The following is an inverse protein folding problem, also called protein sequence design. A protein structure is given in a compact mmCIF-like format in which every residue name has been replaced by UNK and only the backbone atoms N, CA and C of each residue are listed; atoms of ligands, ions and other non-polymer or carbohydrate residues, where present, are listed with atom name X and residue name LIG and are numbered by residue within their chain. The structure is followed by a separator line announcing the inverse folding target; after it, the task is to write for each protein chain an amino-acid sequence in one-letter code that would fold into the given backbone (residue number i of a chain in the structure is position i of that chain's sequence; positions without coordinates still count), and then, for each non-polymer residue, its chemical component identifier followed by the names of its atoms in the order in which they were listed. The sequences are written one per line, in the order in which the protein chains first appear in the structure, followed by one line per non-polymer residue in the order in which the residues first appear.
data_IF_289049686982
#
_entry.id   IF_289049686982
#
_cell.length_a   1.000
_cell.length_b   1.000
_cell.length_c   1.000
_cell.angle_alpha   90.00
_cell.angle_beta   90.00
_cell.angle_gamma   90.00
#
_symmetry.space_group_name_H-M   'P 1'
#
loop_
_entity.id
_entity.type
_entity.pdbx_description
1 polymer ?
#
# COMPACT_ATOMS: atom_id res chain seq x y z
N UNK A 1 4.20 15.29 -15.50
CA UNK A 1 3.85 14.67 -14.35
C UNK A 1 2.94 15.95 -13.52
N UNK A 2 1.77 16.13 -13.59
CA UNK A 2 1.56 17.03 -12.59
C UNK A 2 0.44 16.18 -11.42
N UNK A 3 0.66 16.50 -10.19
CA UNK A 3 0.81 15.46 -8.89
C UNK A 3 -0.45 16.53 -8.29
N UNK A 4 -1.87 15.41 -7.61
CA UNK A 4 -2.72 16.39 -7.22
C UNK A 4 -2.34 17.36 -6.03
N UNK A 5 -2.87 18.69 -6.21
CA UNK A 5 -2.07 19.66 -5.08
C UNK A 5 -3.39 19.13 -3.67
N UNK A 6 -4.07 18.32 -3.85
CA UNK A 6 -5.02 18.36 -2.62
C UNK A 6 -4.03 16.95 -2.16
N UNK A 7 -3.34 16.04 -2.44
CA UNK A 7 -2.46 15.70 -2.28
C UNK A 7 -1.35 15.58 -1.52
N UNK A 8 -0.47 16.90 -2.52
CA UNK A 8 0.56 16.98 -2.06
C UNK A 8 0.47 17.84 -0.73
N UNK A 9 -1.22 18.84 -0.15
CA UNK A 9 -0.66 19.00 1.10
C UNK A 9 -1.19 18.39 2.07
N UNK A 10 -2.02 17.09 1.75
CA UNK A 10 -1.86 16.28 2.85
C UNK A 10 -0.83 15.39 3.40
N UNK A 11 0.20 15.47 2.61
CA UNK A 11 1.65 14.93 2.50
C UNK A 11 2.32 16.11 3.54
N UNK A 12 2.05 17.03 2.89
CA UNK A 12 2.39 18.24 3.94
C UNK A 12 2.08 18.19 5.10
N UNK A 13 0.80 18.08 5.52
CA UNK A 13 0.06 17.73 6.85
C UNK A 13 0.30 16.46 7.52
N UNK A 14 0.88 15.46 7.13
CA UNK A 14 1.86 13.95 7.55
C UNK A 14 3.14 14.22 7.92
N UNK A 15 3.78 15.57 6.93
CA UNK A 15 5.14 15.58 7.22
C UNK A 15 5.84 14.14 6.94
N UNK A 16 5.31 14.30 5.50
CA UNK A 16 5.92 13.57 4.97
C UNK A 16 6.51 14.05 3.49
N UNK A 17 7.86 13.86 3.42
CA UNK A 17 8.10 14.90 2.06
C UNK A 17 8.70 13.15 1.17
N UNK A 18 7.83 13.44 -0.30
CA UNK A 18 8.40 12.90 -1.31
C UNK A 18 8.67 13.09 -1.94
N UNK A 19 10.16 12.55 -2.44
CA UNK A 19 10.97 12.97 -3.73
C UNK A 19 10.41 12.69 -4.97
N UNK A 20 11.18 13.40 -6.20
CA UNK A 20 10.27 13.29 -7.43
C UNK A 20 10.68 11.32 -7.71
N UNK A 21 11.25 10.80 -7.46
CA UNK A 21 11.15 9.48 -8.14
C UNK A 21 9.87 8.96 -7.08
N UNK A 22 9.74 9.13 -5.56
CA UNK A 22 8.23 8.70 -5.47
C UNK A 22 6.77 9.00 -5.90
N UNK A 23 7.02 10.51 -5.95
CA UNK A 23 5.76 10.99 -7.06
C UNK A 23 5.59 10.48 -8.31
N UNK A 24 6.77 10.06 -9.19
CA UNK A 24 6.47 9.37 -10.37
C UNK A 24 6.40 8.06 -9.66
N UNK A 25 6.31 7.45 -8.75
CA UNK A 25 6.03 5.91 -8.49
C UNK A 25 4.26 5.86 -8.34
N UNK A 26 4.01 6.98 -7.35
CA UNK A 26 2.52 7.09 -6.89
C UNK A 26 1.96 7.40 -8.39
N UNK A 27 1.95 8.28 -9.29
CA UNK A 27 1.39 8.33 -10.66
C UNK A 27 1.82 6.91 -11.75
N UNK A 28 2.85 6.68 -11.40
CA UNK A 28 2.69 4.98 -12.63
C UNK A 28 1.79 3.95 -11.79
N UNK A 29 1.81 3.80 -10.27
CA UNK A 29 0.71 2.71 -9.82
C UNK A 29 -0.75 3.27 -10.17
N UNK A 30 -0.84 4.39 -9.96
CA UNK A 30 -2.33 5.26 -10.55
C UNK A 30 -2.41 4.76 -11.51
N UNK A 31 -1.91 4.91 -13.03
CA UNK A 31 -2.03 4.31 -14.22
C UNK A 31 -2.20 2.92 -14.48
N UNK A 32 -1.54 2.14 -13.14
CA UNK A 32 -1.82 0.91 -13.45
C UNK A 32 -3.36 0.34 -12.81
N UNK A 33 -2.96 0.84 -11.47
CA UNK A 33 -4.63 0.64 -11.24
C UNK A 33 -5.76 0.60 -12.12
N UNK A 34 -5.83 2.03 -13.14
CA UNK A 34 -6.93 2.16 -13.52
C UNK A 34 -6.77 1.43 -14.29
N UNK A 35 -5.68 0.68 -15.20
CA UNK A 35 -5.71 -0.07 -16.35
C UNK A 35 -6.23 -1.42 -15.64
N UNK A 36 -5.83 -2.07 -14.85
CA UNK A 36 -6.00 -3.03 -14.18
C UNK A 36 -7.49 -2.90 -14.17
N UNK A 37 -8.01 -2.38 -12.94
CA UNK A 37 -9.20 -1.76 -12.73
C UNK A 37 -10.22 -2.53 -14.44
N UNK A 38 -10.09 -2.36 -15.43
CA UNK A 38 -11.21 -2.26 -16.37
C UNK A 38 -10.91 -3.75 -16.72
N UNK A 39 -10.47 -4.70 -16.26
CA UNK A 39 -10.62 -6.24 -16.05
C UNK A 39 -10.85 -6.83 -14.82
N UNK A 40 -10.45 -6.18 -13.88
CA UNK A 40 -11.03 -6.62 -12.53
C UNK A 40 -11.04 -5.62 -11.04
N UNK A 41 -11.96 -6.05 -10.51
CA UNK A 41 -12.71 -4.79 -9.71
C UNK A 41 -11.47 -4.84 -8.50
N UNK A 42 -10.73 -4.08 -8.72
CA UNK A 42 -9.97 -3.26 -8.02
C UNK A 42 -10.17 -2.39 -6.73
N UNK A 43 -10.80 -1.06 -7.27
CA UNK A 43 -11.55 -0.24 -6.37
C UNK A 43 -12.91 0.60 -7.73
N UNK A 44 -13.57 1.22 -6.77
CA UNK A 44 -14.60 1.78 -7.77
C UNK A 44 -14.13 3.18 -7.61
N UNK A 45 -13.28 3.66 -7.28
CA UNK A 45 -12.59 4.85 -7.83
C UNK A 45 -11.69 5.08 -8.20
N UNK A 46 -11.44 5.93 -9.35
CA UNK A 46 -10.86 6.03 -10.69
C UNK A 46 -10.28 7.14 -10.91
N UNK A 47 -11.26 8.16 -10.29
CA UNK A 47 -10.80 9.76 -10.52
C UNK A 47 -9.18 10.17 -9.95
N UNK A 48 -8.50 10.88 -10.91
CA UNK A 48 -6.65 11.13 -10.31
C UNK A 48 -6.98 12.04 -9.09
N UNK A 49 -7.44 12.29 -8.58
CA UNK A 49 -7.65 12.98 -7.42
C UNK A 49 -8.21 12.25 -6.81
N UNK A 50 -9.41 11.84 -6.75
CA UNK A 50 -9.55 11.13 -5.82
C UNK A 50 -8.82 9.52 -5.41
N UNK A 51 -8.36 9.01 -6.57
CA UNK A 51 -7.34 8.09 -5.53
C UNK A 51 -6.21 8.47 -4.86
N UNK A 52 -5.76 9.41 -5.66
CA UNK A 52 -4.67 10.32 -4.39
C UNK A 52 -5.03 10.69 -3.25
N UNK A 53 -6.03 10.95 -3.01
CA UNK A 53 -6.52 11.85 -1.77
C UNK A 53 -7.17 10.37 -0.99
N UNK A 54 -8.07 9.61 -1.13
CA UNK A 54 -9.24 8.23 -1.21
C UNK A 54 -8.24 7.07 -0.85
N UNK A 55 -7.40 6.80 -1.21
CA UNK A 55 -6.41 5.70 -1.54
C UNK A 55 -4.76 6.09 -0.80
N UNK A 56 -4.22 6.89 -1.83
CA UNK A 56 -2.76 7.23 -1.51
C UNK A 56 -2.97 8.08 0.23
N UNK A 57 -2.95 9.09 0.58
CA UNK A 57 -3.30 9.39 1.38
C UNK A 57 -3.91 9.24 2.62
N UNK A 58 -4.80 8.72 2.45
CA UNK A 58 -5.70 7.73 3.14
C UNK A 58 -5.15 6.30 4.01
N UNK A 59 -3.96 5.98 3.03
CA UNK A 59 -3.34 4.80 3.45
C UNK A 59 -2.15 5.43 4.53
N UNK A 60 -1.84 6.70 4.12
CA UNK A 60 -0.53 7.00 4.73
C UNK A 60 -0.74 7.89 6.00
N UNK A 61 -2.28 7.98 6.16
CA UNK A 61 -2.82 8.82 7.24
C UNK A 61 -2.33 7.69 8.87
N UNK A 62 -1.89 6.53 8.78
CA UNK A 62 -1.60 5.76 9.48
C UNK A 62 -0.35 6.12 10.18
N UNK A 63 0.57 6.77 9.66
CA UNK A 63 1.92 7.51 10.32
C UNK A 63 1.52 8.57 11.02
N UNK A 64 0.22 9.20 11.44
CA UNK A 64 0.01 9.95 12.64
C UNK A 64 -0.08 9.58 13.60
N UNK A 65 -0.36 7.56 14.39
CA UNK A 65 -0.59 7.38 15.21
C UNK A 65 1.11 6.36 15.36
N UNK A 66 1.90 6.64 14.38
CA UNK A 66 3.21 5.73 14.66
C UNK A 66 4.02 6.19 13.96
N UNK A 67 5.45 6.09 14.29
CA UNK A 67 6.78 6.60 14.34
C UNK A 67 7.31 5.59 13.26
N UNK A 68 7.05 5.87 11.99
CA UNK A 68 7.84 5.29 10.80
C UNK A 68 9.27 4.70 10.86
N UNK A 69 10.09 6.02 11.43
CA UNK A 69 11.15 5.34 11.36
C UNK A 69 11.50 4.84 12.65
N UNK A 70 10.78 4.21 13.22
CA UNK A 70 11.30 2.96 14.08
C UNK A 70 10.56 1.42 13.74
N UNK A 71 9.57 1.90 12.79
CA UNK A 71 9.32 0.59 12.30
C UNK A 71 10.53 -0.11 10.96
N UNK A 72 10.47 -1.58 11.29
CA UNK A 72 11.30 -1.82 9.81
C UNK A 72 10.39 -2.97 8.56
N UNK A 73 9.67 -3.61 9.26
CA UNK A 73 8.63 -4.92 8.87
C UNK A 73 7.09 -4.58 8.91
N UNK A 74 6.50 -4.43 7.86
CA UNK A 74 4.65 -4.45 7.93
C UNK A 74 4.46 -5.70 7.27
N UNK A 75 3.47 -5.89 7.41
CA UNK A 75 2.67 -6.86 7.01
C UNK A 75 0.96 -6.32 6.40
N UNK A 76 0.77 -6.50 5.51
CA UNK A 76 -0.67 -5.64 4.88
C UNK A 76 -1.82 -7.16 4.70
N UNK A 77 -2.33 -6.97 5.51
CA UNK A 77 -3.79 -8.84 5.50
C UNK A 77 -4.80 -8.36 4.73
N UNK A 78 -4.88 -8.91 3.70
CA UNK A 78 -6.08 -8.83 2.73
C UNK A 78 -6.14 -7.83 1.90
N UNK A 79 -4.73 -7.32 1.48
CA UNK A 79 -3.90 -5.91 1.08
C UNK A 79 -5.15 -5.43 -0.34
N UNK A 80 -5.81 -6.64 -0.83
CA UNK A 80 -6.45 -5.98 -2.34
C UNK A 80 -5.85 -5.21 -3.40
N UNK A 81 -6.04 -3.68 -3.84
CA UNK A 81 -5.08 -3.12 -4.90
C UNK A 81 -3.74 -2.86 -4.34
N UNK A 82 -3.78 -2.85 -2.92
CA UNK A 82 -2.15 -2.58 -2.33
C UNK A 82 -1.94 -1.57 -0.85
N UNK A 83 -3.40 -1.42 -0.66
CA UNK A 83 -3.78 -0.54 0.51
C UNK A 83 -3.43 -0.91 1.80
N UNK A 84 -3.08 -0.48 3.01
CA UNK A 84 -2.27 0.44 3.01
C UNK A 84 -0.77 -0.12 2.47
N UNK A 85 -0.48 -1.14 2.26
CA UNK A 85 1.00 -1.26 2.18
C UNK A 85 2.10 -0.84 1.14
N UNK A 86 1.38 -0.88 -0.11
CA UNK A 86 2.01 -0.39 -1.49
C UNK A 86 2.27 1.02 -1.14
N UNK A 87 1.38 2.13 -0.74
CA UNK A 87 1.58 3.48 -0.65
C UNK A 87 2.66 4.07 0.73
N UNK A 88 2.72 2.88 1.67
CA UNK A 88 3.89 2.95 2.39
C UNK A 88 5.12 2.03 2.61
N UNK A 89 5.01 1.38 1.28
CA UNK A 89 6.61 1.23 0.58
C UNK A 89 6.74 2.31 0.10
N UNK A 90 6.23 2.90 -1.27
CA UNK A 90 6.47 3.65 -1.44
C UNK A 90 7.00 4.94 -0.91
N UNK A 91 6.39 5.83 0.09
CA UNK A 91 6.45 6.61 0.97
C UNK A 91 7.65 6.45 1.65
N UNK A 92 7.97 4.96 2.32
CA UNK A 92 9.14 4.80 2.97
C UNK A 92 9.85 3.75 2.86
N UNK A 93 10.84 3.66 2.15
CA UNK A 93 11.48 2.52 1.32
C UNK A 93 11.91 1.76 2.44
N UNK A 94 12.46 2.46 3.22
CA UNK A 94 13.35 1.25 4.56
C UNK A 94 12.98 0.39 4.88
N UNK A 95 11.17 0.35 4.65
CA UNK A 95 10.08 -0.77 5.06
C UNK A 95 10.04 -2.22 4.02
N UNK A 96 10.72 -3.00 5.16
CA UNK A 96 10.29 -4.29 4.58
C UNK A 96 8.81 -4.60 4.40
N UNK A 97 7.94 -4.68 3.58
CA UNK A 97 6.67 -5.08 3.10
C UNK A 97 6.17 -6.08 2.60
N UNK A 98 5.47 -6.99 3.15
CA UNK A 98 4.61 -8.02 3.11
C UNK A 98 3.16 -7.89 2.78
N UNK A 99 2.90 -7.98 1.61
CA UNK A 99 1.26 -8.16 0.53
C UNK A 99 0.33 -9.42 0.90
N UNK A 100 -0.31 -9.76 1.63
CA UNK A 100 -1.62 -10.80 2.11
C UNK A 100 -2.02 -10.84 1.37
N UNK A 101 -2.73 -11.35 0.61
CA UNK A 101 -4.23 -11.56 -0.50
C UNK A 101 -4.75 -12.93 -0.65
N UNK A 102 -5.68 -13.10 -0.68
CA UNK A 102 -6.21 -14.36 -0.95
C UNK A 102 -6.78 -14.50 -2.02
N UNK A 103 -6.79 -13.67 -3.13
CA UNK A 103 -7.39 -13.80 -4.52
C UNK A 103 -6.12 -14.07 -5.20
N UNK A 104 -5.76 -14.83 -5.76
CA UNK A 104 -4.39 -14.85 -7.34
C UNK A 104 -4.49 -13.67 -7.61
N UNK A 105 -5.58 -13.24 -8.39
CA UNK A 105 -5.62 -12.19 -9.51
C UNK A 105 -4.63 -10.81 -9.15
N UNK A 106 -5.51 -10.47 -7.97
CA UNK A 106 -4.60 -9.37 -7.06
C UNK A 106 -3.54 -9.73 -7.18
N UNK A 107 -2.70 -10.46 -6.72
CA UNK A 107 -1.52 -11.05 -6.36
C UNK A 107 -0.39 -10.81 -7.84
N UNK A 108 -1.28 -11.34 -8.78
CA UNK A 108 -0.50 -10.30 -10.27
C UNK A 108 -0.44 -9.15 -10.61
N UNK A 109 -1.30 -8.54 -9.92
CA UNK A 109 -1.33 -7.45 -10.40
C UNK A 109 -0.05 -6.63 -9.23
N UNK A 110 -0.02 -7.25 -8.14
CA UNK A 110 0.42 -6.49 -6.98
C UNK A 110 1.98 -6.48 -7.64
N UNK A 111 2.41 -7.99 -8.30
CA UNK A 111 3.58 -7.92 -8.81
C UNK A 111 4.00 -7.30 -9.83
N UNK A 112 3.07 -6.94 -10.64
CA UNK A 112 3.54 -6.33 -11.68
C UNK A 112 3.56 -4.66 -11.44
N UNK A 113 3.09 -4.15 -10.15
CA UNK A 113 2.93 -2.78 -9.56
C UNK A 113 4.52 -2.99 -9.17
N UNK A 114 4.99 -4.30 -8.63
CA UNK A 114 5.98 -3.99 -7.69
C UNK A 114 7.40 -3.90 -8.68
N UNK A 115 6.97 -4.87 -10.17
CA UNK A 115 8.08 -4.45 -10.56
C UNK A 115 8.42 -3.64 -11.27
N UNK A 116 7.07 -3.02 -12.27
CA UNK A 116 7.16 -1.54 -12.81
C UNK A 116 7.94 -0.41 -11.92
N UNK A 117 7.75 -0.69 -11.03
CA UNK A 117 8.15 0.62 -9.77
C UNK A 117 9.62 0.52 -9.41
N UNK A 118 10.16 -0.70 -9.82
CA UNK A 118 11.36 -0.89 -9.19
C UNK A 118 11.40 -0.93 -7.81
N UNK A 119 10.47 -1.63 -6.98
CA UNK A 119 10.52 -1.49 -5.59
C UNK A 119 11.37 -2.68 -5.08
N UNK A 120 11.97 -2.59 -4.54
CA UNK A 120 12.97 -3.56 -3.58
C UNK A 120 12.30 -3.76 -1.73
N UNK A 121 12.50 -5.05 -1.74
CA UNK A 121 12.15 -5.13 -0.02
C UNK A 121 10.38 -5.19 0.37
N UNK A 122 9.68 -5.89 -0.93
CA UNK A 122 8.28 -6.07 -0.57
C UNK A 122 8.49 -7.52 -1.47
N UNK A 123 7.22 -8.05 -0.71
CA UNK A 123 7.00 -9.47 -0.97
C UNK A 123 5.53 -9.65 -1.63
N UNK A 124 5.00 -10.42 -2.20
CA UNK A 124 3.43 -11.03 -2.16
C UNK A 124 3.14 -12.29 -1.76
N UNK A 125 2.38 -12.70 -0.84
CA UNK A 125 1.87 -13.97 -0.08
C UNK A 125 0.69 -14.04 -0.96
N UNK A 126 -0.02 -15.04 -1.63
CA UNK A 126 -1.12 -15.81 -1.81
C UNK A 126 -1.76 -16.99 -0.50
N UNK A 127 -2.65 -16.45 -0.11
CA UNK A 127 -3.17 -16.64 1.46
C UNK A 127 -4.42 -16.27 1.78
N UNK A 128 -4.51 -16.95 3.20
CA UNK A 128 -5.78 -16.71 3.57
C UNK A 128 -5.50 -15.88 5.15
N UNK A 129 -5.85 -14.45 5.44
CA UNK A 129 -5.82 -14.29 6.92
C UNK A 129 -5.91 -14.95 8.27
N UNK A 130 -6.72 -16.13 8.03
CA UNK A 130 -7.12 -16.78 9.34
C UNK A 130 -5.45 -17.80 8.91
N UNK A 131 -4.86 -18.18 8.32
CA UNK A 131 -3.80 -19.29 7.82
C UNK A 131 -2.90 -18.56 8.65
N UNK A 132 -2.64 -17.25 7.89
CA UNK A 132 -1.68 -16.31 8.79
C UNK A 132 -1.90 -16.39 10.04
N UNK A 133 -3.06 -16.01 10.94
CA UNK A 133 -3.05 -15.56 12.20
C UNK A 133 -2.99 -17.19 13.45
N UNK A 134 -3.01 -18.27 12.66
CA UNK A 134 -2.79 -19.58 13.04
C UNK A 134 -1.45 -19.73 13.13
N UNK A 135 -0.45 -19.26 12.10
CA UNK A 135 1.04 -19.74 11.84
C UNK A 135 1.79 -18.67 13.02
N UNK A 136 2.19 -19.10 14.19
CA UNK A 136 3.05 -18.69 14.70
C UNK A 136 4.30 -17.55 14.55
N UNK A 137 5.24 -18.56 13.13
CA UNK A 137 5.99 -18.19 12.59
C UNK A 137 6.01 -17.01 11.55
N UNK A 138 4.61 -16.62 12.01
CA UNK A 138 4.52 -15.03 10.58
C UNK A 138 3.85 -13.91 12.15
N UNK A 139 3.52 -14.57 13.24
CA UNK A 139 2.72 -13.61 13.95
C UNK A 139 4.20 -12.57 14.92
N UNK A 140 4.63 -13.01 15.10
CA UNK A 140 6.11 -12.05 15.83
C UNK A 140 7.09 -11.63 15.22
N UNK A 141 7.14 -11.80 13.60
CA UNK A 141 8.15 -11.44 12.36
C UNK A 141 8.29 -9.88 11.96
N UNK A 142 6.74 -9.14 12.49
CA UNK A 142 6.49 -8.02 12.25
C UNK A 142 6.47 -7.11 12.93
N UNK A 143 7.30 -5.73 12.64
CA UNK A 143 6.95 -4.68 13.45
C UNK A 143 5.38 -3.99 13.73
N UNK A 144 5.23 -3.99 12.92
CA UNK A 144 3.47 -3.28 12.57
C UNK A 144 2.83 -4.50 11.40
N UNK A 145 1.49 -5.15 12.03
CA UNK A 145 0.79 -5.73 11.01
C UNK A 145 -1.15 -4.37 10.57
N UNK A 146 -0.54 -4.34 9.35
CA UNK A 146 -2.15 -3.70 8.80
C UNK A 146 -2.74 -4.03 8.21
N UNK A 147 -4.76 -3.94 8.02
CA UNK A 147 -5.82 -4.38 7.43
C UNK A 147 -6.49 -3.38 7.29
N UNK A 148 -7.11 -3.64 5.82
CA UNK A 148 -8.18 -2.43 5.65
C UNK A 148 -9.37 -3.11 4.85
N UNK A 149 -8.84 -4.59 4.94
CA UNK A 149 -10.22 -5.18 4.55
C UNK A 149 -11.65 -5.51 4.71
N UNK A 150 -11.33 -4.68 6.02
CA UNK A 150 -12.99 -4.66 6.88
C UNK A 150 -13.65 -3.60 6.95
N UNK A 151 -13.71 -2.35 6.46
CA UNK A 151 -14.35 -1.30 6.60
C UNK A 151 -13.35 0.09 7.05
N UNK A 152 -12.33 -0.62 8.15
CA UNK A 152 -11.92 1.04 8.21
C UNK A 152 -9.97 0.21 8.38
N UNK A 153 -9.07 0.89 8.14
CA UNK A 153 -7.80 0.85 8.93
C UNK A 153 -7.86 0.38 10.06
N UNK A 154 -7.19 -0.91 10.59
CA UNK A 154 -6.67 -1.19 11.23
C UNK A 154 -5.51 -1.39 11.67
N UNK A 155 -4.87 -1.74 12.91
CA UNK A 155 -3.54 -1.84 13.20
C UNK A 155 -3.85 -2.99 14.49
N UNK A 156 -3.09 -4.06 13.66
CA UNK A 156 -3.77 -5.66 14.90
C UNK A 156 -2.35 -5.85 15.79
#
# INVERSE_FOLDING_TARGET
MVISPRFLNMMTQLNISLSEKQLEQFDKYYQLLVEWNKVMNLTGITEYDEVFCKHFADSLSITKANDMKRIESVIDIGTGAGFPGLPLKIAFPHLKVTLLDSLNKRIKFLNTVINELDLEGITTIHGRAEDFAKNEEYREQYDMVVSRAVANLAVL
#
